data_IF_658022395613
#
_entry.id   IF_658022395613
#
_cell.length_a   1.000
_cell.length_b   1.000
_cell.length_c   1.000
_cell.angle_alpha   90.00
_cell.angle_beta   90.00
_cell.angle_gamma   90.00
#
_symmetry.space_group_name_H-M   'P 1'
#
loop_
_entity.id
_entity.type
_entity.pdbx_description
1 polymer ?
#
# COMPACT_ATOMS: atom_id res chain seq x y z
N UNK A 1 -3.57 -8.01 1.99
CA UNK A 1 -4.31 -8.20 2.96
C UNK A 1 -5.92 -9.02 2.17
N UNK A 2 -6.65 -9.72 2.85
CA UNK A 2 -7.42 -10.37 2.16
C UNK A 2 -9.01 -9.38 2.16
N UNK A 3 -10.04 -9.08 1.33
CA UNK A 3 -10.82 -8.68 0.41
C UNK A 3 -11.49 -9.15 0.31
N UNK A 4 -12.74 -8.43 0.16
CA UNK A 4 -14.55 -9.07 -0.47
C UNK A 4 -14.39 -7.81 -1.68
N UNK A 5 -14.83 -8.56 -3.00
CA UNK A 5 -15.02 -7.64 -3.78
C UNK A 5 -16.46 -8.35 -4.81
N UNK A 6 -17.07 -7.41 -5.11
CA UNK A 6 -18.61 -7.49 -5.63
C UNK A 6 -18.60 -7.69 -6.93
N UNK A 7 -17.51 -7.67 -7.72
CA UNK A 7 -17.47 -7.66 -9.05
C UNK A 7 -15.86 -7.77 -9.52
N UNK A 8 -15.62 -8.33 -10.49
CA UNK A 8 -14.12 -8.58 -11.19
C UNK A 8 -13.92 -8.94 -12.75
N UNK A 9 -13.36 -7.69 -13.34
CA UNK A 9 -13.52 -8.14 -14.71
C UNK A 9 -12.21 -8.11 -14.86
N UNK A 10 -12.23 -9.54 -15.46
CA UNK A 10 -11.02 -10.17 -16.47
C UNK A 10 -10.61 -10.38 -17.91
N UNK A 11 -9.39 -10.06 -18.11
CA UNK A 11 -9.12 -10.07 -19.30
C UNK A 11 -8.33 -11.50 -19.56
N UNK A 12 -8.75 -12.66 -20.55
CA UNK A 12 -8.15 -13.89 -20.57
C UNK A 12 -8.47 -14.34 -21.85
N UNK A 13 -7.43 -14.60 -22.76
CA UNK A 13 -7.41 -15.00 -24.02
C UNK A 13 -8.67 -14.69 -24.60
N UNK A 14 -8.41 -12.87 -24.47
CA UNK A 14 -9.55 -11.17 -25.22
C UNK A 14 -10.52 -11.67 -24.81
N UNK A 15 -11.13 -12.83 -23.64
CA UNK A 15 -12.77 -12.57 -23.55
C UNK A 15 -12.79 -12.04 -22.28
N UNK A 16 -13.42 -11.19 -21.72
CA UNK A 16 -13.89 -10.67 -20.45
C UNK A 16 -14.69 -11.74 -19.72
N UNK A 17 -13.73 -12.15 -18.66
CA UNK A 17 -14.69 -13.20 -17.62
C UNK A 17 -14.88 -12.46 -16.41
N UNK A 18 -15.87 -12.44 -16.24
CA UNK A 18 -16.85 -11.78 -14.91
C UNK A 18 -17.23 -12.25 -13.67
N UNK A 19 -16.27 -11.87 -12.60
CA UNK A 19 -16.59 -12.97 -11.38
C UNK A 19 -17.25 -12.09 -10.39
N UNK A 20 -18.51 -12.83 -9.87
CA UNK A 20 -19.12 -11.94 -8.56
C UNK A 20 -18.78 -12.85 -7.32
N UNK A 21 -19.18 -11.55 -6.80
CA UNK A 21 -19.20 -11.90 -4.92
C UNK A 21 -18.51 -12.88 -4.30
N UNK A 22 -16.46 -12.49 -4.66
CA UNK A 22 -15.60 -13.25 -4.76
C UNK A 22 -14.45 -12.57 -3.35
N UNK A 23 -13.95 -13.71 -3.02
CA UNK A 23 -12.78 -12.94 -2.12
C UNK A 23 -11.77 -12.80 -2.88
N UNK A 24 -10.79 -11.56 -2.56
CA UNK A 24 -9.35 -11.48 -2.92
C UNK A 24 -8.46 -11.01 -2.04
N UNK A 25 -6.74 -11.66 -2.92
CA UNK A 25 -6.10 -11.33 -1.77
C UNK A 25 -5.04 -10.53 -2.78
N UNK A 26 -5.04 -9.16 -2.89
CA UNK A 26 -4.35 -8.47 -3.66
C UNK A 26 -2.17 -8.72 -2.74
N UNK A 27 -1.69 -8.68 -3.96
CA UNK A 27 0.13 -8.90 -3.95
C UNK A 27 1.01 -8.08 -5.15
N UNK A 28 1.89 -7.53 -4.96
CA UNK A 28 2.84 -6.87 -5.72
C UNK A 28 2.45 -7.08 -7.54
N UNK A 29 2.36 -8.70 -7.37
CA UNK A 29 2.37 -9.20 -9.02
C UNK A 29 0.68 -10.06 -9.45
N UNK A 30 0.23 -9.60 -8.74
CA UNK A 30 -1.18 -10.13 -9.29
C UNK A 30 -2.21 -9.84 -8.07
N UNK A 31 -3.27 -10.81 -8.44
CA UNK A 31 -4.45 -10.78 -7.41
C UNK A 31 -5.03 -12.09 -7.40
N UNK A 32 -5.02 -12.91 -6.27
CA UNK A 32 -5.80 -14.37 -6.13
C UNK A 32 -7.05 -13.95 -5.74
N UNK A 33 -7.88 -14.54 -6.10
CA UNK A 33 -9.11 -14.60 -6.03
C UNK A 33 -9.94 -15.63 -5.47
N UNK A 34 -10.45 -16.07 -4.44
CA UNK A 34 -11.35 -17.29 -4.02
C UNK A 34 -12.88 -17.16 -4.56
N UNK A 35 -13.23 -18.12 -5.30
CA UNK A 35 -14.20 -18.33 -5.56
C UNK A 35 -15.51 -19.64 -5.02
N UNK A 36 -16.55 -19.47 -5.36
CA UNK A 36 -17.04 -20.90 -4.78
C UNK A 36 -17.97 -21.32 -5.74
N UNK A 37 -17.70 -22.92 -6.14
CA UNK A 37 -18.54 -23.14 -7.39
C UNK A 37 -19.10 -24.37 -6.89
N UNK A 38 -20.46 -25.12 -7.47
CA UNK A 38 -20.64 -26.41 -7.57
C UNK A 38 -20.01 -27.63 -7.64
N UNK A 39 -19.46 -28.64 -7.45
CA UNK A 39 -18.87 -29.60 -7.98
C UNK A 39 -20.04 -30.68 -8.19
N UNK A 40 -21.26 -30.42 -7.40
CA UNK A 40 -21.94 -31.58 -7.53
C UNK A 40 -23.15 -31.71 -6.34
N UNK A 41 -23.90 -32.39 -6.53
CA UNK A 41 -25.35 -32.70 -5.80
C UNK A 41 -25.02 -34.29 -4.90
N UNK A 42 -24.89 -34.21 -3.61
CA UNK A 42 -24.34 -35.67 -2.72
C UNK A 42 -25.74 -36.50 -3.00
N UNK A 43 -25.49 -37.76 -2.78
CA UNK A 43 -26.70 -38.65 -2.92
C UNK A 43 -27.80 -38.26 -2.03
N UNK A 44 -27.23 -37.53 -0.76
CA UNK A 44 -28.54 -36.99 0.04
C UNK A 44 -29.35 -35.96 -0.22
N UNK A 45 -28.80 -35.09 -1.90
CA UNK A 45 -29.17 -34.00 -2.09
C UNK A 45 -28.28 -32.70 -1.28
N UNK A 46 -27.58 -32.36 -1.25
CA UNK A 46 -26.99 -31.39 -0.62
C UNK A 46 -26.18 -31.11 -2.07
N UNK A 47 -25.95 -30.02 -1.82
CA UNK A 47 -24.87 -29.01 -2.57
C UNK A 47 -23.40 -29.27 -2.12
N UNK A 48 -22.42 -29.91 -3.09
CA UNK A 48 -20.81 -30.07 -2.67
C UNK A 48 -20.19 -29.28 -3.46
N UNK A 49 -20.38 -27.96 -2.52
CA UNK A 49 -19.86 -26.22 -2.53
C UNK A 49 -18.02 -26.26 -2.68
N UNK A 50 -17.27 -26.52 -3.47
CA UNK A 50 -15.92 -26.32 -3.60
C UNK A 50 -15.33 -24.88 -3.55
N UNK A 51 -14.26 -24.64 -2.71
CA UNK A 51 -13.91 -23.08 -2.70
C UNK A 51 -12.82 -23.71 -3.78
N UNK A 52 -12.60 -22.55 -4.47
CA UNK A 52 -11.12 -22.33 -5.71
C UNK A 52 -10.23 -20.78 -5.40
N UNK A 53 -9.25 -21.09 -5.52
CA UNK A 53 -8.20 -20.20 -5.18
C UNK A 53 -7.52 -20.24 -6.71
N UNK A 54 -7.50 -19.07 -7.07
CA UNK A 54 -6.96 -18.81 -8.87
C UNK A 54 -6.04 -17.99 -8.86
N UNK A 55 -4.77 -17.48 -9.22
CA UNK A 55 -3.97 -16.40 -9.32
C UNK A 55 -4.33 -15.99 -11.12
N UNK A 56 -4.47 -14.56 -10.72
CA UNK A 56 -4.25 -13.81 -11.90
C UNK A 56 -3.31 -12.78 -12.33
N UNK A 57 -2.25 -12.79 -12.92
CA UNK A 57 -1.24 -11.43 -13.27
C UNK A 57 -2.14 -10.20 -13.41
N UNK A 58 -1.50 -9.08 -13.00
CA UNK A 58 -2.01 -7.79 -12.96
C UNK A 58 -3.09 -7.64 -14.20
N UNK A 59 -1.46 -7.63 -15.15
CA UNK A 59 -1.72 -7.62 -16.83
C UNK A 59 -3.30 -7.92 -17.03
N UNK A 60 -3.99 -8.90 -16.58
CA UNK A 60 -5.12 -9.58 -16.85
C UNK A 60 -6.49 -9.26 -16.55
N UNK A 61 -6.06 -7.76 -15.20
CA UNK A 61 -7.27 -7.54 -14.28
C UNK A 61 -7.42 -6.01 -14.76
N UNK A 62 -9.03 -6.11 -15.90
CA UNK A 62 -9.36 -5.24 -16.27
C UNK A 62 -9.74 -3.98 -14.74
N UNK A 63 -10.69 -4.48 -14.16
CA UNK A 63 -10.93 -3.23 -12.70
C UNK A 63 -11.67 -4.67 -11.84
N UNK A 64 -11.71 -3.70 -10.36
CA UNK A 64 -12.39 -4.37 -9.51
C UNK A 64 -13.51 -3.79 -9.07
N UNK A 65 -14.70 -4.04 -8.38
CA UNK A 65 -15.71 -3.88 -8.11
C UNK A 65 -16.33 -3.67 -6.87
N UNK A 66 -16.63 -2.87 -5.85
CA UNK A 66 -17.16 -2.64 -4.59
C UNK A 66 -18.10 -1.83 -4.97
N UNK A 67 -19.66 -2.68 -4.52
CA UNK A 67 -20.75 -1.67 -4.78
C UNK A 67 -21.43 -1.38 -3.30
N UNK A 68 -21.01 -2.35 -2.00
CA UNK A 68 -21.48 -2.32 -0.74
C UNK A 68 -20.97 -0.92 -0.30
N UNK A 69 -21.53 -0.09 0.53
CA UNK A 69 -21.21 1.13 1.11
C UNK A 69 -19.84 1.30 2.34
N UNK A 70 -20.45 0.01 2.94
CA UNK A 70 -19.82 -0.54 4.18
C UNK A 70 -18.43 -0.90 3.41
N UNK A 71 -18.43 -1.93 2.45
CA UNK A 71 -17.28 -2.19 1.70
C UNK A 71 -16.30 -1.02 1.04
N UNK A 72 -17.18 -0.34 0.33
CA UNK A 72 -16.16 0.92 -0.23
C UNK A 72 -15.59 1.75 0.59
N UNK A 73 -15.85 2.00 2.04
CA UNK A 73 -15.68 2.67 3.06
C UNK A 73 -14.32 2.01 3.87
N UNK A 74 -14.31 0.58 4.04
CA UNK A 74 -13.16 -0.19 4.02
C UNK A 74 -12.17 -0.49 3.65
N UNK A 75 -12.75 -0.28 1.88
CA UNK A 75 -11.39 -0.04 1.06
C UNK A 75 -10.88 0.99 1.16
N UNK A 76 -11.59 2.28 0.64
CA UNK A 76 -11.00 3.71 1.00
C UNK A 76 -9.90 3.82 1.96
N UNK A 77 -10.28 3.13 3.34
CA UNK A 77 -9.11 3.29 4.63
C UNK A 77 -8.36 2.47 4.67
N UNK A 78 -8.19 1.51 4.17
CA UNK A 78 -6.95 0.48 3.73
C UNK A 78 -6.08 1.51 2.59
N UNK A 79 -6.26 1.69 1.34
CA UNK A 79 -5.88 2.63 0.31
C UNK A 79 -5.77 3.64 1.02
N UNK A 80 -6.18 4.40 1.70
CA UNK A 80 -5.55 5.58 2.76
C UNK A 80 -4.21 5.33 3.47
N UNK A 81 -4.40 4.11 4.00
CA UNK A 81 -3.65 3.81 5.02
C UNK A 81 -2.20 3.19 4.45
N UNK A 82 -2.50 2.67 3.19
CA UNK A 82 -1.03 2.06 2.84
C UNK A 82 -0.57 3.50 2.08
N UNK A 83 -1.00 4.23 1.71
CA UNK A 83 -0.48 5.55 0.96
C UNK A 83 0.11 6.56 1.97
N UNK A 84 -0.62 6.58 3.23
CA UNK A 84 -0.14 6.87 4.25
C UNK A 84 1.56 6.26 4.72
N UNK A 85 1.52 5.34 4.52
CA UNK A 85 2.38 4.11 5.24
C UNK A 85 3.65 4.38 4.57
N UNK A 86 3.31 4.51 3.18
CA UNK A 86 4.43 4.46 2.07
C UNK A 86 5.18 5.92 1.97
N UNK A 87 4.15 7.08 2.48
CA UNK A 87 5.20 8.26 2.53
C UNK A 87 5.55 8.27 3.88
N UNK A 88 5.50 7.59 5.00
CA UNK A 88 6.17 7.76 6.20
C UNK A 88 7.55 7.42 5.99
N UNK A 89 7.54 6.04 5.41
CA UNK A 89 8.75 5.29 4.98
C UNK A 89 9.51 6.01 4.31
N UNK A 90 8.75 6.61 3.41
CA UNK A 90 9.84 7.57 2.22
C UNK A 90 10.23 8.61 3.16
N UNK A 91 9.85 9.35 4.04
CA UNK A 91 10.03 10.24 4.59
C UNK A 91 11.15 10.02 5.66
N UNK A 92 10.99 8.86 6.25
CA UNK A 92 11.64 8.39 7.27
C UNK A 92 13.45 7.98 6.82
N UNK A 93 13.03 7.81 5.54
CA UNK A 93 14.20 7.20 4.66
C UNK A 93 14.89 8.35 4.88
N UNK A 94 14.33 9.77 4.14
CA UNK A 94 14.62 11.29 4.02
C UNK A 94 15.47 11.85 5.29
N UNK A 95 15.09 11.57 6.22
CA UNK A 95 15.39 11.96 7.56
C UNK A 95 16.87 11.32 8.43
N UNK A 96 16.72 9.99 7.64
CA UNK A 96 17.88 9.19 8.00
C UNK A 96 19.31 9.58 7.31
N UNK A 97 19.15 9.88 6.07
CA UNK A 97 19.83 10.56 4.95
C UNK A 97 20.24 11.36 5.30
N UNK A 98 19.35 12.38 6.37
CA UNK A 98 20.11 13.97 6.70
C UNK A 98 21.12 14.08 7.95
N UNK A 99 20.71 12.81 8.58
CA UNK A 99 21.96 12.42 9.33
C UNK A 99 23.29 12.20 9.63
N UNK A 100 23.77 12.35 8.04
CA UNK A 100 25.24 12.22 7.65
C UNK A 100 25.97 13.65 7.22
N UNK A 101 25.03 14.73 7.17
CA UNK A 101 25.83 16.09 7.11
C UNK A 101 25.73 17.14 8.71
N UNK A 102 26.74 16.94 8.99
CA UNK A 102 27.72 17.78 9.80
C UNK A 102 26.92 18.72 10.08
N UNK A 103 25.75 18.64 11.55
CA UNK A 103 25.59 19.86 12.58
C UNK A 103 27.01 20.77 12.89
N UNK A 104 27.41 21.15 12.05
CA UNK A 104 28.21 22.46 12.31
C UNK A 104 27.60 23.27 13.85
N UNK A 105 28.45 23.14 15.09
CA UNK A 105 27.61 23.61 16.41
C UNK A 105 27.43 25.34 15.69
N UNK A 106 26.74 26.04 15.85
CA UNK A 106 26.05 27.71 15.56
C UNK A 106 27.45 27.93 16.09
N UNK A 107 28.97 28.44 15.59
CA UNK A 107 29.65 29.06 15.96
C UNK A 107 29.04 30.14 16.94
N UNK A 108 29.94 29.46 18.48
CA UNK A 108 29.01 30.57 19.48
C UNK A 108 29.07 32.07 19.64
N UNK A 109 27.93 33.50 19.29
CA UNK A 109 28.77 34.79 19.05
C UNK A 109 29.63 35.24 19.84
N UNK A 110 30.61 35.04 19.72
CA UNK A 110 31.80 35.44 20.51
C UNK A 110 31.61 37.16 21.47
N UNK A 111 30.40 37.69 21.16
CA UNK A 111 29.99 38.91 21.44
C UNK A 111 30.61 38.88 23.07
N UNK A 112 29.47 37.83 23.62
CA UNK A 112 29.49 38.05 24.96
C UNK A 112 31.13 37.41 25.91
N UNK A 113 31.97 36.94 24.85
CA UNK A 113 33.10 36.36 25.16
C UNK A 113 33.92 38.07 26.15
N UNK A 114 34.22 37.81 27.02
CA UNK A 114 34.97 38.77 27.91
C UNK A 114 36.73 39.36 27.31
N UNK A 115 37.01 38.15 26.71
CA UNK A 115 38.54 38.47 26.31
C UNK A 115 38.42 38.72 25.24
N UNK A 116 37.18 38.90 24.22
CA UNK A 116 36.41 39.50 22.79
C UNK A 116 37.29 41.00 22.68
N UNK A 117 38.24 41.37 22.59
CA UNK A 117 38.41 42.35 21.94
C UNK A 117 38.00 42.95 20.56
N UNK A 118 36.85 43.89 19.98
CA UNK A 118 36.95 43.81 18.71
C UNK A 118 37.36 45.01 18.05
N UNK A 119 38.52 45.24 18.91
CA UNK A 119 39.76 46.43 18.10
C UNK A 119 40.91 45.77 18.16
N UNK A 120 40.76 44.72 18.57
CA UNK A 120 42.40 44.11 18.28
C UNK A 120 43.00 44.62 16.89
N UNK A 121 43.64 45.22 17.02
CA UNK A 121 44.70 45.65 15.57
C UNK A 121 44.48 44.63 14.38
N UNK A 122 44.39 45.08 13.44
CA UNK A 122 44.64 44.34 12.04
C UNK A 122 45.58 44.57 11.32
N UNK A 123 46.86 43.62 11.99
CA UNK A 123 47.97 43.50 11.88
C UNK A 123 48.01 44.07 9.83
N UNK A 124 48.62 44.48 9.05
CA UNK A 124 48.96 44.71 8.05
C UNK A 124 49.95 43.35 7.68
#
# INVERSE_FOLDING_TARGET
MQQKANEIHLLLNNEVLLLKDVKIIETEDGLYVEDSFKLGTDDDGKDIIQRRLTYYRRESILKIIWTENSLVDSIKENVLAEIIQDKFEHLMDTYEDYEEEVVGTPKADRRDDPEFNPYGKKDE
#
